data_IF_710787777353
#
_entry.id   IF_710787777353
#
_cell.length_a   1.000
_cell.length_b   1.000
_cell.length_c   1.000
_cell.angle_alpha   90.00
_cell.angle_beta   90.00
_cell.angle_gamma   90.00
#
_symmetry.space_group_name_H-M   'P 1'
#
loop_
_entity.id
_entity.type
_entity.pdbx_description
1 polymer ?
#
# COMPACT_ATOMS: atom_id res chain seq x y z
N UNK A 1 -7.08 -17.25 10.38
CA UNK A 1 -5.85 -15.82 10.00
C UNK A 1 -5.27 -16.95 8.59
N UNK A 2 -6.05 -17.01 7.45
CA UNK A 2 -5.23 -17.07 6.19
C UNK A 2 -5.41 -16.14 4.95
N UNK A 3 -4.65 -15.51 5.43
CA UNK A 3 -3.82 -14.44 3.96
C UNK A 3 -3.65 -14.40 3.05
N UNK A 4 -2.90 -15.80 2.87
CA UNK A 4 -1.61 -16.65 2.19
C UNK A 4 -2.54 -16.50 0.77
N UNK A 5 -3.16 -17.04 0.18
CA UNK A 5 -3.70 -17.45 -1.02
C UNK A 5 -4.22 -16.04 -2.25
N UNK A 6 -3.82 -14.98 -1.38
CA UNK A 6 -4.04 -13.75 -2.43
C UNK A 6 -2.20 -12.97 -3.09
N UNK A 7 -1.46 -13.22 -2.13
CA UNK A 7 -0.19 -12.65 -2.28
C UNK A 7 0.93 -12.54 -2.97
N UNK A 8 0.70 -14.11 -3.40
CA UNK A 8 2.07 -15.07 -4.45
C UNK A 8 1.99 -14.52 -5.67
N UNK A 9 1.24 -13.23 -6.31
CA UNK A 9 1.20 -12.45 -7.22
C UNK A 9 1.67 -10.71 -7.29
N UNK A 10 2.09 -10.91 -6.03
CA UNK A 10 2.29 -9.10 -6.16
C UNK A 10 3.88 -8.95 -6.14
N UNK A 11 4.07 -7.81 -6.62
CA UNK A 11 5.13 -7.32 -6.98
C UNK A 11 5.78 -6.98 -5.47
N UNK A 12 7.29 -6.61 -5.50
CA UNK A 12 7.84 -6.31 -4.15
C UNK A 12 7.98 -5.19 -3.98
N UNK A 13 6.96 -4.30 -4.14
CA UNK A 13 6.90 -3.56 -3.33
C UNK A 13 5.37 -3.48 -2.54
N UNK A 14 4.47 -4.50 -3.59
CA UNK A 14 3.18 -4.42 -2.92
C UNK A 14 3.46 -5.78 -1.48
N UNK A 15 4.75 -6.20 -1.58
CA UNK A 15 4.93 -7.13 -0.24
C UNK A 15 6.11 -6.34 0.71
N UNK A 16 6.47 -4.96 0.60
CA UNK A 16 6.92 -4.25 1.46
C UNK A 16 5.65 -3.28 2.16
N UNK A 17 4.91 -3.13 1.29
CA UNK A 17 3.93 -2.52 1.72
C UNK A 17 3.04 -3.52 2.91
N UNK A 18 3.05 -4.73 2.39
CA UNK A 18 1.82 -5.76 3.40
C UNK A 18 2.65 -5.77 4.68
N UNK A 19 4.37 -6.08 4.65
CA UNK A 19 5.29 -5.99 5.56
C UNK A 19 4.80 -4.79 6.78
N UNK A 20 4.47 -3.54 6.33
CA UNK A 20 4.93 -2.48 7.10
C UNK A 20 3.11 -2.71 7.33
N UNK A 21 1.83 -3.03 7.19
CA UNK A 21 0.65 -3.12 7.19
C UNK A 21 0.67 -4.42 8.58
N UNK A 22 1.33 -5.55 8.28
CA UNK A 22 1.18 -6.69 9.04
C UNK A 22 2.29 -5.90 10.27
N UNK A 23 3.11 -5.22 10.22
CA UNK A 23 3.97 -4.56 11.79
C UNK A 23 3.38 -3.25 12.69
N UNK A 24 2.88 -2.34 11.41
CA UNK A 24 2.28 -1.01 12.30
C UNK A 24 0.92 -0.75 12.08
N UNK A 25 -0.11 -1.71 10.83
CA UNK A 25 -1.85 -1.00 11.48
C UNK A 25 -2.45 -1.54 12.83
N UNK A 26 -2.31 -1.69 13.63
CA UNK A 26 -2.73 -2.30 14.70
C UNK A 26 -4.39 -2.89 14.46
N UNK A 27 -5.14 -2.34 14.90
CA UNK A 27 -6.91 -3.05 14.28
C UNK A 27 -7.18 -2.56 13.09
N UNK A 28 -6.53 -1.89 12.50
CA UNK A 28 -6.50 -1.35 10.77
C UNK A 28 -6.15 -2.72 9.99
N UNK A 29 -5.59 -3.48 10.40
CA UNK A 29 -4.76 -4.36 9.41
C UNK A 29 -5.78 -5.21 8.40
N UNK A 30 -6.80 -5.59 8.97
CA UNK A 30 -7.85 -6.10 7.76
C UNK A 30 -8.74 -4.86 6.74
N UNK A 31 -8.57 -3.93 7.37
CA UNK A 31 -8.56 -2.88 5.99
C UNK A 31 -7.61 -2.79 4.84
N UNK A 32 -6.53 -2.60 5.98
CA UNK A 32 -5.55 -2.10 4.51
C UNK A 32 -5.12 -3.25 4.11
N UNK A 33 -4.79 -3.94 4.49
CA UNK A 33 -4.27 -5.38 3.34
C UNK A 33 -5.68 -5.85 2.27
N UNK A 34 -7.27 -5.40 2.90
CA UNK A 34 -8.10 -5.45 1.15
C UNK A 34 -7.83 -4.05 0.88
N UNK A 35 -7.74 -3.10 0.93
CA UNK A 35 -7.01 -2.03 0.38
C UNK A 35 -5.94 -2.36 -0.48
N UNK A 36 -5.04 -2.96 -0.22
CA UNK A 36 -3.32 -3.39 -0.78
C UNK A 36 -4.23 -4.28 -2.15
N UNK A 37 -4.89 -5.90 -1.43
CA UNK A 37 -5.60 -6.05 -3.13
C UNK A 37 -6.11 -5.93 -3.67
N UNK A 38 -6.89 -4.69 -3.48
CA UNK A 38 -7.75 -3.78 -4.36
C UNK A 38 -6.94 -3.38 -5.01
N UNK A 39 -5.82 -2.29 -4.54
CA UNK A 39 -4.61 -1.52 -5.30
C UNK A 39 -4.19 -2.43 -6.63
N UNK A 40 -3.67 -4.03 -6.21
CA UNK A 40 -3.27 -4.68 -7.09
C UNK A 40 -4.21 -5.27 -8.10
N UNK A 41 -5.48 -5.55 -7.97
CA UNK A 41 -6.48 -5.51 -8.58
C UNK A 41 -6.56 -4.69 -9.84
N UNK A 42 -6.51 -4.93 -11.14
CA UNK A 42 -6.69 -4.32 -11.86
C UNK A 42 -7.83 -4.28 -12.62
N UNK A 43 -8.68 -5.66 -12.53
CA UNK A 43 -10.41 -5.95 -12.81
C UNK A 43 -11.09 -4.64 -11.70
N UNK A 44 -10.66 -4.29 -10.53
CA UNK A 44 -11.03 -3.19 -9.76
C UNK A 44 -11.70 -2.09 -10.12
N UNK A 45 -12.89 -1.65 -9.53
CA UNK A 45 -13.94 -0.47 -10.21
C UNK A 45 -12.53 0.83 -9.81
N UNK A 46 -12.17 1.82 -10.79
CA UNK A 46 -11.30 2.61 -10.79
C UNK A 46 -11.32 3.46 -9.41
N UNK A 47 -13.01 3.92 -9.16
CA UNK A 47 -13.17 4.27 -7.80
C UNK A 47 -13.00 3.55 -6.07
N UNK A 48 -13.02 2.42 -6.24
CA UNK A 48 -12.71 1.65 -5.12
C UNK A 48 -10.77 1.54 -5.09
N UNK A 49 -10.16 1.28 -6.41
CA UNK A 49 -8.63 1.50 -6.36
C UNK A 49 -8.60 2.73 -6.10
N UNK A 50 -8.72 3.71 -6.47
CA UNK A 50 -8.83 5.27 -5.71
C UNK A 50 -8.68 5.21 -4.04
N UNK A 51 -9.65 5.27 -3.69
CA UNK A 51 -9.94 5.02 -2.28
C UNK A 51 -8.99 4.15 -1.54
N UNK A 52 -8.65 2.90 -2.22
CA UNK A 52 -8.31 2.00 -1.42
C UNK A 52 -6.42 2.69 -1.59
N UNK A 53 -5.89 3.61 -2.78
CA UNK A 53 -4.89 4.32 -2.43
C UNK A 53 -4.67 5.20 -1.73
N UNK A 54 -5.70 5.86 -1.26
CA UNK A 54 -5.64 7.18 -0.38
C UNK A 54 -5.77 6.73 1.05
N UNK A 55 -6.21 5.51 1.12
CA UNK A 55 -6.50 5.20 2.76
C UNK A 55 -4.46 4.91 2.95
N UNK A 56 -4.08 3.74 1.45
CA UNK A 56 -2.78 3.32 1.73
C UNK A 56 -1.54 4.32 2.26
N UNK A 57 -1.63 5.44 1.44
CA UNK A 57 -0.80 6.55 1.35
C UNK A 57 -0.98 6.91 2.74
N UNK A 58 -2.28 7.64 2.98
CA UNK A 58 -2.27 7.69 4.90
C UNK A 58 -1.55 6.75 5.70
N UNK A 59 -1.75 5.64 5.50
CA UNK A 59 -0.90 4.73 6.41
C UNK A 59 0.33 4.46 6.40
N UNK A 60 1.18 4.85 4.89
CA UNK A 60 2.40 4.95 4.96
C UNK A 60 3.41 6.32 5.19
N UNK A 61 1.93 7.52 5.07
CA UNK A 61 2.45 8.99 5.81
C UNK A 61 2.61 8.48 7.49
N UNK A 62 1.74 7.89 8.50
CA UNK A 62 1.24 7.52 9.38
C UNK A 62 2.88 6.96 9.83
N UNK A 63 3.24 5.54 9.15
CA UNK A 63 4.29 5.00 9.60
C UNK A 63 5.23 5.78 9.38
N UNK A 64 5.72 6.95 8.42
CA UNK A 64 6.95 7.43 7.72
C UNK A 64 7.28 8.24 8.97
N UNK A 65 6.10 9.04 9.26
CA UNK A 65 6.05 9.94 10.86
C UNK A 65 6.57 8.94 12.06
N UNK A 66 5.87 7.91 12.04
CA UNK A 66 6.36 7.03 13.52
C UNK A 66 8.07 6.59 13.34
N UNK A 67 8.73 6.50 12.26
CA UNK A 67 9.81 5.58 11.69
C UNK A 67 11.84 6.04 11.63
N UNK A 68 10.94 7.86 11.25
CA UNK A 68 12.66 8.25 10.82
C UNK A 68 12.77 7.86 9.66
N UNK A 69 11.82 7.79 8.49
CA UNK A 69 12.52 8.58 7.29
C UNK A 69 13.32 7.97 5.47
N UNK A 70 13.31 6.67 6.16
CA UNK A 70 14.63 5.90 4.96
C UNK A 70 13.20 4.97 4.20
N UNK A 71 12.91 4.30 5.09
CA UNK A 71 11.92 2.95 4.20
C UNK A 71 10.65 3.62 3.25
N UNK A 72 10.21 4.86 3.90
CA UNK A 72 9.06 4.83 3.61
C UNK A 72 9.11 6.18 2.09
N UNK A 73 10.34 6.48 2.07
CA UNK A 73 10.28 8.00 0.52
C UNK A 73 10.60 6.32 -0.58
N UNK A 74 10.92 5.24 -0.53
CA UNK A 74 10.72 4.22 -1.43
C UNK A 74 9.37 3.79 -1.90
N UNK A 75 8.47 3.95 -0.67
CA UNK A 75 7.38 3.17 -0.80
C UNK A 75 6.31 4.41 -1.18
N UNK A 76 6.49 5.44 -1.29
CA UNK A 76 5.81 6.76 -1.18
C UNK A 76 5.63 6.77 -2.77
N UNK A 77 7.30 6.62 -3.15
CA UNK A 77 7.91 7.07 -4.86
C UNK A 77 7.14 5.37 -5.72
N UNK A 78 6.86 4.25 -4.92
CA UNK A 78 5.87 3.44 -5.80
C UNK A 78 4.50 3.84 -5.81
N UNK A 79 3.96 4.44 -4.69
CA UNK A 79 2.52 4.62 -5.13
C UNK A 79 2.82 6.07 -5.95
N UNK A 80 3.36 6.99 -6.14
CA UNK A 80 3.58 7.85 -6.82
C UNK A 80 3.51 6.97 -8.56
N UNK A 81 4.61 6.50 -8.53
CA UNK A 81 4.31 5.44 -10.21
C UNK A 81 3.25 4.95 -10.51
N UNK A 82 2.72 4.29 -9.84
CA UNK A 82 1.75 3.19 -9.96
C UNK A 82 0.07 4.30 -10.18
N UNK A 83 0.36 5.62 -9.80
CA UNK A 83 -0.94 6.54 -9.84
C UNK A 83 -0.53 7.35 -11.34
N UNK A 84 0.63 7.65 -11.79
CA UNK A 84 1.37 7.97 -12.95
C UNK A 84 1.55 9.78 -12.34
N UNK A 85 1.86 9.73 -11.50
CA UNK A 85 2.08 11.20 -10.62
C UNK A 85 3.44 11.45 -10.54
N UNK A 86 4.48 10.56 -11.26
CA UNK A 86 5.83 10.46 -11.16
C UNK A 86 6.60 10.93 -12.50
N UNK A 87 6.26 12.05 -13.25
CA UNK A 87 6.34 13.08 -14.69
C UNK A 87 6.27 14.40 -14.02
N UNK A 88 7.14 14.65 -13.26
CA UNK A 88 6.96 16.41 -12.99
C UNK A 88 8.45 16.41 -12.55
N UNK A 89 9.86 17.37 -13.47
CA UNK A 89 10.72 18.01 -12.97
C UNK A 89 10.82 18.81 -11.89
#
# INVERSE_FOLDING_TARGET
>A
MQHFQGTSKFGTEAKEILALIEAHAGSRTEELVSSLHELEDDDARAEDRLTAKQRLKNFLYYVGGQAGNLGTSLLQKYLELRLGLGGGS
#
